data_IF_827170412317
#
_entry.id   IF_827170412317
#
_cell.length_a   1.000
_cell.length_b   1.000
_cell.length_c   1.000
_cell.angle_alpha   90.00
_cell.angle_beta   90.00
_cell.angle_gamma   90.00
#
_symmetry.space_group_name_H-M   'P 1'
#
loop_
_entity.id
_entity.type
_entity.pdbx_description
1 polymer ?
#
# COMPACT_ATOMS: atom_id res chain seq x y z
N UNK A 1 9.36 23.61 -7.59
CA UNK A 1 10.55 22.79 -8.03
C UNK A 1 10.15 21.59 -8.77
N UNK A 2 10.63 20.89 -9.72
CA UNK A 2 10.55 20.16 -9.90
C UNK A 2 11.46 18.81 -9.84
N UNK A 3 10.90 18.30 -9.23
CA UNK A 3 11.97 16.89 -8.77
C UNK A 3 11.63 15.79 -9.46
N UNK A 4 12.96 14.93 -9.87
CA UNK A 4 13.75 14.54 -10.48
C UNK A 4 12.72 13.28 -10.31
N UNK A 5 11.62 12.58 -11.19
CA UNK A 5 10.36 11.54 -11.33
C UNK A 5 11.15 10.26 -12.46
N UNK A 6 11.04 9.06 -11.49
CA UNK A 6 10.78 7.54 -13.05
C UNK A 6 9.89 7.46 -14.07
N UNK A 7 9.13 8.19 -13.88
CA UNK A 7 7.73 8.31 -14.32
C UNK A 7 7.69 7.33 -15.56
N UNK A 8 6.98 6.73 -15.65
CA UNK A 8 7.40 5.64 -17.60
C UNK A 8 6.68 6.80 -18.60
N UNK A 9 6.99 6.82 -19.77
CA UNK A 9 7.05 8.32 -20.37
C UNK A 9 5.95 7.51 -21.28
N UNK A 10 5.38 6.40 -21.80
CA UNK A 10 4.03 6.15 -21.96
C UNK A 10 2.84 6.07 -21.25
N UNK A 11 2.73 5.96 -20.12
CA UNK A 11 2.19 6.20 -18.87
C UNK A 11 0.97 7.53 -19.05
N UNK A 12 -0.57 6.93 -19.37
CA UNK A 12 -1.77 7.33 -19.54
C UNK A 12 -1.59 8.72 -18.76
N UNK A 13 -1.68 8.22 -17.41
CA UNK A 13 -1.50 10.06 -16.45
C UNK A 13 -0.16 10.20 -16.18
N UNK A 14 0.50 10.12 -16.90
CA UNK A 14 1.97 10.98 -16.49
C UNK A 14 1.91 12.25 -15.66
N UNK A 15 0.86 13.26 -16.30
CA UNK A 15 1.21 14.66 -15.74
C UNK A 15 0.51 14.67 -14.79
N UNK A 16 -1.06 13.81 -14.22
CA UNK A 16 -1.26 13.52 -13.60
C UNK A 16 -0.34 13.36 -12.26
N UNK A 17 0.32 12.57 -12.60
CA UNK A 17 1.15 11.63 -11.29
C UNK A 17 2.15 12.62 -10.77
N UNK A 18 2.42 13.49 -12.35
CA UNK A 18 3.90 14.16 -11.76
C UNK A 18 3.24 15.27 -10.91
N UNK A 19 2.27 16.34 -11.17
CA UNK A 19 2.15 17.23 -10.23
C UNK A 19 1.30 16.48 -9.08
N UNK A 20 0.86 15.52 -8.74
CA UNK A 20 0.21 14.85 -7.83
C UNK A 20 1.49 14.86 -6.91
N UNK A 21 2.79 14.10 -7.46
CA UNK A 21 4.09 13.78 -6.67
C UNK A 21 4.74 15.01 -6.06
N UNK A 22 4.89 16.04 -6.82
CA UNK A 22 5.37 17.18 -6.77
C UNK A 22 4.59 18.12 -5.69
N UNK A 23 3.62 17.82 -5.85
CA UNK A 23 2.30 18.42 -4.60
C UNK A 23 2.98 17.89 -3.51
N UNK A 24 3.05 16.70 -3.65
CA UNK A 24 3.51 15.80 -1.99
C UNK A 24 4.49 16.22 -1.60
N UNK A 25 5.62 15.93 -2.46
CA UNK A 25 7.55 16.21 -2.20
C UNK A 25 7.52 17.91 -1.33
N UNK A 26 6.82 18.56 -1.85
CA UNK A 26 6.37 19.93 -1.27
C UNK A 26 5.95 20.12 0.67
N UNK A 27 5.15 19.30 0.39
CA UNK A 27 4.43 18.81 1.82
C UNK A 27 5.63 18.18 3.14
N UNK A 28 5.75 17.64 2.17
CA UNK A 28 6.78 15.99 2.98
C UNK A 28 8.02 15.77 2.42
N UNK A 29 8.77 15.24 3.31
CA UNK A 29 10.21 14.58 2.35
C UNK A 29 10.01 12.72 2.51
N UNK A 30 9.44 12.51 1.89
CA UNK A 30 9.75 10.89 1.39
C UNK A 30 11.07 10.73 0.47
N UNK A 31 11.00 9.35 1.09
CA UNK A 31 12.29 8.39 0.67
C UNK A 31 12.37 8.01 -1.21
N UNK A 32 10.92 7.12 -1.20
CA UNK A 32 10.67 6.63 -2.05
C UNK A 32 9.11 6.71 -2.90
N UNK A 33 8.68 6.94 -3.61
CA UNK A 33 7.49 6.79 -4.15
C UNK A 33 7.02 5.21 -5.24
N UNK A 34 6.09 4.30 -5.03
CA UNK A 34 6.26 2.94 -5.98
C UNK A 34 4.43 3.16 -6.38
N UNK A 35 4.27 3.22 -7.82
CA UNK A 35 3.40 3.38 -8.25
C UNK A 35 2.99 1.55 -8.85
N UNK A 36 1.49 1.20 -8.54
CA UNK A 36 0.93 -0.13 -8.52
C UNK A 36 1.00 -0.28 -9.89
N UNK A 37 0.63 -1.85 -10.57
CA UNK A 37 -0.14 -2.00 -11.63
C UNK A 37 -1.48 -1.40 -11.35
N UNK A 38 -2.20 -1.44 -12.87
CA UNK A 38 -3.76 -0.68 -12.58
C UNK A 38 -4.61 -1.50 -11.96
N UNK A 39 -4.83 -0.91 -11.03
CA UNK A 39 -6.23 -2.21 -9.91
C UNK A 39 -7.74 -1.82 -10.52
N UNK A 40 -8.56 -2.98 -10.20
CA UNK A 40 -10.12 -2.52 -10.78
C UNK A 40 -10.56 -3.34 -9.50
N UNK A 41 -11.95 -2.41 -9.00
CA UNK A 41 -12.18 -3.14 -8.28
C UNK A 41 -13.95 -2.53 -8.76
N UNK A 42 -14.87 -3.50 -8.63
CA UNK A 42 -15.87 -3.52 -10.08
C UNK A 42 -16.06 -2.27 -10.43
N UNK A 43 -16.23 -0.94 -11.07
CA UNK A 43 -16.61 -0.40 -12.14
C UNK A 43 -15.07 1.00 -11.80
N UNK A 44 -14.86 0.88 -10.34
CA UNK A 44 -13.88 1.86 -10.81
C UNK A 44 -12.03 1.07 -10.65
N UNK A 45 -11.45 1.85 -11.50
CA UNK A 45 -10.35 1.89 -11.98
C UNK A 45 -9.62 2.66 -11.50
N UNK A 46 -8.30 2.51 -10.74
CA UNK A 46 -7.11 3.22 -10.07
C UNK A 46 -5.41 2.19 -9.91
N UNK A 47 -4.91 3.53 -9.56
CA UNK A 47 -3.40 2.92 -9.26
C UNK A 47 -3.46 3.26 -7.81
N UNK A 48 -2.38 2.40 -6.71
CA UNK A 48 -1.66 2.87 -6.08
C UNK A 48 -0.67 3.51 -6.34
N UNK A 49 -0.36 4.53 -5.06
CA UNK A 49 0.99 5.34 -5.04
C UNK A 49 0.96 5.28 -3.73
N UNK A 50 1.91 4.38 -3.33
CA UNK A 50 2.34 4.19 -1.61
C UNK A 50 3.99 4.60 -1.51
N UNK A 51 4.02 5.74 -0.93
CA UNK A 51 5.06 6.77 -0.16
C UNK A 51 6.01 5.89 0.86
N UNK A 52 7.14 6.06 0.91
CA UNK A 52 8.01 5.95 1.93
C UNK A 52 8.63 7.26 2.42
N UNK A 53 8.33 7.33 4.12
CA UNK A 53 8.67 8.73 4.41
C UNK A 53 9.82 8.06 5.45
N UNK A 54 10.41 9.09 5.87
CA UNK A 54 11.62 9.07 7.01
C UNK A 54 11.08 8.22 8.81
N UNK A 55 11.73 7.50 9.09
CA UNK A 55 10.96 6.85 10.39
C UNK A 55 10.57 7.60 11.38
N UNK A 56 11.64 9.00 11.28
CA UNK A 56 11.43 10.32 12.11
C UNK A 56 10.28 10.86 12.03
N UNK A 57 8.93 10.39 10.98
CA UNK A 57 7.81 10.50 11.04
C UNK A 57 6.95 9.86 11.15
N UNK A 58 7.51 8.43 12.47
CA UNK A 58 6.40 7.48 12.94
C UNK A 58 5.85 7.86 14.24
N UNK A 59 5.13 8.02 14.31
CA UNK A 59 3.65 7.96 13.33
C UNK A 59 3.51 9.29 13.00
N UNK A 60 2.90 8.92 11.43
CA UNK A 60 2.93 9.96 10.71
C UNK A 60 1.98 11.46 11.59
N UNK A 61 2.36 12.61 11.53
CA UNK A 61 1.60 13.30 11.94
C UNK A 61 0.28 13.62 11.29
N UNK A 62 -0.76 13.92 12.19
CA UNK A 62 -2.05 14.12 11.50
C UNK A 62 -2.51 14.81 10.61
N UNK A 63 -1.88 16.16 10.91
CA UNK A 63 -2.04 17.52 9.54
C UNK A 63 -1.01 16.96 8.39
N UNK A 64 -0.22 15.76 8.54
CA UNK A 64 0.40 15.77 6.99
C UNK A 64 -0.40 14.68 6.36
N UNK A 65 -1.01 13.76 7.12
CA UNK A 65 -2.29 12.79 6.70
C UNK A 65 -3.36 13.22 6.33
N UNK A 66 -4.04 14.39 6.52
CA UNK A 66 -5.10 15.31 6.73
C UNK A 66 -4.57 15.68 5.02
N UNK A 67 -3.24 16.25 4.86
CA UNK A 67 -2.99 16.88 3.48
C UNK A 67 -2.76 16.27 2.51
N UNK A 68 -2.46 15.05 2.64
CA UNK A 68 -2.94 14.04 1.65
C UNK A 68 -3.95 13.00 1.62
N UNK A 69 -4.35 13.01 2.45
CA UNK A 69 -6.29 12.84 1.81
C UNK A 69 -6.66 13.56 1.33
N UNK A 70 -6.84 14.87 1.56
CA UNK A 70 -6.94 16.21 0.62
C UNK A 70 -6.26 16.20 -0.93
N UNK A 71 -5.18 16.15 -0.78
CA UNK A 71 -4.37 15.42 -2.05
C UNK A 71 -5.20 14.58 -3.05
N UNK A 72 -4.96 13.30 -2.04
CA UNK A 72 -5.88 12.23 -2.84
C UNK A 72 -7.37 12.46 -3.45
N UNK A 73 -7.96 13.33 -2.77
CA UNK A 73 -9.57 13.46 -3.07
C UNK A 73 -9.52 14.51 -4.61
N UNK A 74 -8.62 14.70 -4.92
CA UNK A 74 -8.02 15.60 -6.17
C UNK A 74 -7.79 15.08 -6.97
N UNK A 75 -7.27 13.99 -6.80
CA UNK A 75 -6.52 12.75 -8.18
C UNK A 75 -7.66 11.26 -7.96
N UNK A 76 -8.55 10.82 -8.05
CA UNK A 76 -9.07 9.59 -7.91
C UNK A 76 -8.88 8.92 -8.28
N UNK A 77 -8.02 8.80 -9.67
CA UNK A 77 -7.32 7.65 -10.27
C UNK A 77 -6.29 7.06 -8.88
N UNK A 78 -5.60 7.54 -8.03
CA UNK A 78 -4.74 7.57 -7.39
C UNK A 78 -4.78 7.41 -5.78
N UNK A 79 -5.08 5.90 -5.42
CA UNK A 79 -4.94 5.91 -3.79
C UNK A 79 -3.96 5.82 -3.35
N UNK A 80 -3.41 6.85 -2.35
CA UNK A 80 -2.08 7.13 -1.81
C UNK A 80 -2.68 6.44 -0.23
N UNK A 81 -1.19 5.81 -0.08
CA UNK A 81 -0.73 5.06 0.73
C UNK A 81 0.76 5.47 1.32
N UNK A 82 0.71 5.39 2.85
CA UNK A 82 2.36 6.33 3.27
C UNK A 82 2.34 5.01 4.55
N UNK A 83 3.74 4.60 4.44
CA UNK A 83 4.64 3.54 5.52
C UNK A 83 5.71 4.55 5.34
N UNK A 84 6.30 4.32 6.75
CA UNK A 84 7.98 3.97 6.93
C UNK A 84 8.21 2.51 6.23
N UNK A 85 10.05 3.08 5.94
CA UNK A 85 10.21 1.68 5.93
C UNK A 85 10.39 0.40 6.43
N UNK A 86 10.86 0.37 8.01
CA UNK A 86 10.20 -0.15 8.73
C UNK A 86 9.14 -0.99 9.00
N UNK A 87 7.90 -0.68 8.51
CA UNK A 87 6.54 -1.10 8.73
C UNK A 87 6.63 -1.64 6.69
N UNK A 88 7.09 -1.40 5.84
CA UNK A 88 7.42 -2.22 4.81
C UNK A 88 7.99 -3.48 5.15
N UNK A 89 9.40 -3.56 5.96
CA UNK A 89 10.23 -4.60 6.36
C UNK A 89 9.44 -5.69 7.13
N UNK A 90 8.53 -5.14 8.26
CA UNK A 90 7.77 -5.53 9.16
C UNK A 90 6.36 -6.86 8.66
N UNK A 91 5.88 -5.61 7.89
CA UNK A 91 5.25 -6.06 6.27
C UNK A 91 5.24 -6.90 5.91
N UNK A 92 6.32 -7.22 4.96
CA UNK A 92 7.10 -8.25 4.42
C UNK A 92 7.37 -9.39 4.87
N UNK A 93 7.88 -9.30 6.41
CA UNK A 93 8.84 -10.33 7.46
C UNK A 93 7.56 -11.32 7.57
N UNK A 94 6.32 -10.42 7.78
CA UNK A 94 5.16 -11.39 8.17
C UNK A 94 4.78 -11.57 7.03
N UNK A 95 4.67 -11.97 6.08
CA UNK A 95 4.47 -12.33 4.83
C UNK A 95 3.06 -11.54 4.01
N UNK A 96 3.00 -10.07 4.16
CA UNK A 96 1.95 -8.91 3.58
C UNK A 96 2.31 -8.93 2.40
N UNK A 97 1.35 -9.28 1.32
CA UNK A 97 1.41 -9.58 0.04
C UNK A 97 1.32 -8.09 -0.62
N UNK A 98 0.52 -6.83 -0.37
CA UNK A 98 0.53 -5.72 -0.65
C UNK A 98 2.15 -5.12 -0.79
N UNK A 99 3.00 -5.36 0.02
CA UNK A 99 4.08 -4.53 -0.22
C UNK A 99 4.38 -5.39 -1.39
N UNK A 100 4.87 -6.40 -1.37
CA UNK A 100 5.25 -7.23 -2.60
C UNK A 100 4.44 -6.80 -4.15
N UNK A 101 3.44 -6.68 -4.17
CA UNK A 101 2.49 -6.38 -5.22
C UNK A 101 2.89 -4.91 -5.95
N UNK A 102 2.75 -4.12 -4.86
CA UNK A 102 2.97 -2.79 -4.91
C UNK A 102 4.14 -1.77 -5.04
N UNK A 103 5.00 -2.47 -4.10
CA UNK A 103 6.51 -1.86 -3.90
C UNK A 103 7.19 -2.92 -4.54
N UNK A 104 7.85 -3.98 -4.35
CA UNK A 104 8.36 -4.87 -5.15
C UNK A 104 8.39 -5.02 -6.64
N UNK A 105 6.81 -5.08 -6.78
CA UNK A 105 6.30 -5.30 -8.39
C UNK A 105 6.41 -4.45 -8.92
N UNK A 106 5.67 -3.20 -7.82
CA UNK A 106 5.20 -1.89 -8.74
C UNK A 106 6.72 -1.06 -9.37
N UNK A 107 6.44 0.08 -9.98
CA UNK A 107 7.39 1.00 -10.46
C UNK A 107 7.87 2.15 -9.65
N UNK A 108 9.47 2.06 -9.15
CA UNK A 108 9.66 3.49 -8.90
C UNK A 108 9.64 4.73 -9.25
N UNK A 109 8.69 5.17 -9.17
CA UNK A 109 8.65 6.81 -9.54
C UNK A 109 8.96 8.03 -9.35
N UNK A 110 9.87 7.40 -7.98
CA UNK A 110 10.19 8.38 -7.61
C UNK A 110 11.49 8.12 -6.51
N UNK A 111 12.82 8.18 -6.45
CA UNK A 111 13.33 7.89 -5.68
C UNK A 111 14.31 9.29 -5.03
N UNK A 112 14.72 9.71 -3.82
CA UNK A 112 15.71 10.75 -2.96
C UNK A 112 16.81 10.05 -3.33
N UNK A 113 17.64 10.36 -5.11
CA UNK A 113 19.13 10.63 -4.85
C UNK A 113 20.03 10.42 -3.97
N UNK A 114 20.64 9.90 -3.37
CA UNK A 114 21.99 9.95 -2.26
C UNK A 114 21.26 8.21 -1.24
N UNK A 115 20.25 7.54 -1.19
CA UNK A 115 20.43 6.17 -0.63
C UNK A 115 20.24 5.14 -1.43
N UNK A 116 20.96 3.80 -1.59
CA UNK A 116 20.70 3.15 -2.77
C UNK A 116 19.69 2.82 -3.08
N UNK A 117 18.98 2.25 -3.96
CA UNK A 117 17.34 1.78 -3.98
C UNK A 117 17.10 0.36 -3.26
N UNK A 118 16.49 1.27 -1.74
CA UNK A 118 16.82 0.46 -0.47
C UNK A 118 15.67 -0.86 -0.54
N UNK A 119 15.35 -1.03 -1.97
CA UNK A 119 14.39 -2.20 -2.15
C UNK A 119 15.55 -3.09 -2.68
N UNK A 120 16.25 -3.13 -3.10
CA UNK A 120 17.28 -4.25 -3.57
C UNK A 120 17.12 -5.39 -2.51
N UNK A 121 16.33 -6.49 -2.20
CA UNK A 121 15.91 -7.36 -1.87
C UNK A 121 16.66 -8.21 -2.21
N UNK A 122 17.70 -8.32 -3.05
CA UNK A 122 18.39 -9.71 -3.93
C UNK A 122 18.92 -10.00 -2.57
N UNK A 123 19.09 -9.71 -1.50
CA UNK A 123 19.58 -10.57 0.36
C UNK A 123 18.19 -11.73 0.74
N UNK A 124 17.23 -11.05 0.28
CA UNK A 124 15.54 -11.64 0.76
C UNK A 124 15.00 -12.50 -0.67
N UNK A 125 15.79 -13.59 -0.45
CA UNK A 125 15.63 -14.80 -1.27
C UNK A 125 14.16 -14.63 -1.89
N UNK A 126 13.28 -14.31 -2.96
CA UNK A 126 11.98 -13.88 -3.55
C UNK A 126 10.89 -15.17 -3.37
N UNK A 127 11.84 -16.29 -3.34
CA UNK A 127 11.27 -17.50 -3.11
C UNK A 127 10.98 -18.00 -1.36
N UNK A 128 11.47 -17.01 -0.09
CA UNK A 128 11.28 -17.21 1.41
C UNK A 128 9.70 -16.13 1.58
N UNK A 129 10.37 -14.86 0.48
CA UNK A 129 9.13 -13.81 0.74
C UNK A 129 7.83 -14.63 0.48
N UNK A 130 7.59 -15.54 -1.03
CA UNK A 130 6.46 -16.03 -1.28
C UNK A 130 5.76 -17.06 -0.74
N UNK A 131 6.99 -17.83 0.03
CA UNK A 131 6.14 -18.52 0.95
C UNK A 131 5.46 -18.22 2.40
N UNK A 132 6.24 -16.96 3.00
CA UNK A 132 6.09 -17.00 4.08
C UNK A 132 4.56 -15.93 3.73
N UNK A 133 4.40 -15.87 2.61
CA UNK A 133 3.32 -14.52 2.18
C UNK A 133 2.03 -15.58 1.83
N UNK A 134 2.13 -16.98 1.40
CA UNK A 134 1.47 -18.27 1.22
C UNK A 134 0.83 -18.78 2.58
N UNK A 135 2.32 -18.51 3.46
CA UNK A 135 1.86 -19.10 4.68
C UNK A 135 0.56 -17.77 5.21
N UNK A 136 0.72 -16.56 5.49
CA UNK A 136 0.22 -15.97 6.19
C UNK A 136 -0.94 -15.45 5.92
N UNK A 137 -1.11 -15.68 4.23
CA UNK A 137 -2.24 -15.28 3.43
C UNK A 137 -3.65 -17.22 3.77
N UNK A 138 -3.10 -17.89 3.78
CA UNK A 138 -3.71 -19.04 4.71
C UNK A 138 -4.17 -19.12 6.05
N UNK A 139 -3.08 -18.41 6.37
CA UNK A 139 -3.25 -17.84 8.32
C UNK A 139 -4.66 -17.12 8.32
N UNK A 140 -4.73 -15.87 7.55
CA UNK A 140 -5.94 -14.77 7.59
C UNK A 140 -6.77 -15.10 6.77
N UNK A 141 -6.68 -16.10 5.93
CA UNK A 141 -7.76 -16.96 5.23
C UNK A 141 -8.90 -18.18 6.36
N UNK A 142 -8.17 -18.56 7.12
CA UNK A 142 -8.25 -19.01 8.28
C UNK A 142 -9.41 -18.74 9.37
N UNK A 143 -8.65 -17.64 9.65
CA UNK A 143 -9.33 -16.82 10.26
C UNK A 143 -10.94 -16.06 9.93
N UNK A 144 -10.87 -15.43 8.74
CA UNK A 144 -11.86 -15.31 8.27
C UNK A 144 -13.27 -16.59 8.07
N UNK A 145 -12.57 -17.65 7.29
CA UNK A 145 -13.11 -18.63 7.22
C UNK A 145 -14.12 -18.95 8.51
N UNK A 146 -13.26 -19.24 9.99
CA UNK A 146 -13.50 -19.36 11.31
C UNK A 146 -14.64 -18.36 11.80
N UNK A 147 -14.91 -17.01 11.15
CA UNK A 147 -15.31 -15.68 11.51
C UNK A 147 -17.17 -16.20 10.43
N UNK A 148 -16.77 -16.27 9.72
CA UNK A 148 -18.00 -16.70 8.45
C UNK A 148 -18.64 -17.82 8.97
N UNK A 149 -18.15 -19.29 9.21
CA UNK A 149 -18.61 -20.35 9.56
C UNK A 149 -19.31 -19.97 11.50
N UNK A 150 -18.86 -18.98 12.21
CA UNK A 150 -19.29 -18.62 12.94
C UNK A 150 -20.64 -17.49 13.24
N UNK A 151 -20.70 -16.71 12.21
CA UNK A 151 -21.80 -16.53 11.50
C UNK A 151 -22.89 -17.26 11.47
N UNK A 152 -22.75 -18.46 10.44
CA UNK A 152 -23.73 -18.75 9.41
C UNK A 152 -24.66 -20.05 11.07
N UNK A 153 -23.59 -20.52 12.22
CA UNK A 153 -23.95 -20.74 13.22
C UNK A 153 -24.67 -20.27 13.42
N UNK A 154 -24.44 -18.81 14.10
CA UNK A 154 -24.99 -18.04 14.82
C UNK A 154 -26.58 -17.71 14.20
N UNK A 155 -26.54 -17.39 12.92
CA UNK A 155 -28.02 -16.78 12.06
C UNK A 155 -28.84 -18.85 12.30
N UNK A 156 -28.17 -19.74 12.01
CA UNK A 156 -29.04 -20.45 12.29
C UNK A 156 -29.60 -20.78 13.87
N UNK A 157 -29.08 -20.90 14.88
CA UNK A 157 -29.57 -20.37 16.42
C UNK A 157 -30.32 -19.36 16.63
N UNK A 158 -30.77 -18.26 15.40
CA UNK A 158 -31.57 -16.52 15.50
C UNK A 158 -30.68 -15.82 16.12
N UNK A 159 -29.33 -15.99 16.63
CA UNK A 159 -28.97 -14.88 17.39
C UNK A 159 -27.68 -13.63 16.01
N UNK A 160 -28.67 -13.38 15.20
CA UNK A 160 -28.40 -12.40 14.40
C UNK A 160 -27.34 -11.25 14.84
N UNK A 161 -27.78 -10.81 15.62
CA UNK A 161 -26.68 -9.60 16.34
C UNK A 161 -25.22 -9.78 16.21
N UNK A 162 -25.04 -11.21 16.91
CA UNK A 162 -23.64 -11.58 17.21
C UNK A 162 -22.90 -11.93 15.62
N UNK A 163 -24.14 -12.44 14.72
CA UNK A 163 -23.81 -12.86 13.12
C UNK A 163 -23.45 -12.07 12.89
N UNK A 164 -24.33 -10.80 12.85
CA UNK A 164 -23.56 -9.55 12.39
C UNK A 164 -22.27 -9.26 12.77
N UNK A 165 -22.22 -8.77 13.81
CA UNK A 165 -20.74 -8.37 14.38
C UNK A 165 -19.63 -9.37 13.35
N UNK A 166 -19.84 -10.52 13.60
CA UNK A 166 -19.11 -11.67 13.00
C UNK A 166 -18.61 -11.26 11.99
N UNK A 167 -19.22 -10.44 11.04
CA UNK A 167 -19.08 -10.20 9.51
C UNK A 167 -18.59 -8.99 9.34
N UNK A 168 -18.36 -8.39 10.30
CA UNK A 168 -18.40 -6.82 10.20
C UNK A 168 -16.79 -6.96 10.81
#
# INVERSE_FOLDING_TARGET
MKHDTNIPENFEKKEELSELLDSILNIITIDSAFLSKKQKEGNTEYYFLTLFVDVNNDPLPNEIRSLITKKGKKHPDFRIRVYTETQSETGLERGALYFLEHCCLGENVFARLQGENIMDYSSMAYETLVNRAIRYHKSELAKVNAFANTADILIKEGDYAIATFNMH
#
